data_IF_322410466683
#
_entry.id   IF_322410466683
#
_cell.length_a   1.000
_cell.length_b   1.000
_cell.length_c   1.000
_cell.angle_alpha   90.00
_cell.angle_beta   90.00
_cell.angle_gamma   90.00
#
_symmetry.space_group_name_H-M   'P 1'
#
loop_
_entity.id
_entity.type
_entity.pdbx_description
1 polymer ?
#
# COMPACT_ATOMS: atom_id res chain seq x y z
N UNK A 1 -26.87 16.22 5.42
CA UNK A 1 -26.70 16.99 4.25
C UNK A 1 -28.07 17.05 3.84
N UNK A 2 -29.20 17.81 4.27
CA UNK A 2 -30.40 18.05 3.99
C UNK A 2 -30.04 19.15 2.10
N UNK A 3 -30.64 18.85 0.91
CA UNK A 3 -31.37 19.23 -0.11
C UNK A 3 -29.97 18.69 -1.03
N UNK A 4 -29.35 17.25 -0.23
CA UNK A 4 -28.20 16.78 -1.34
C UNK A 4 -28.13 16.57 -2.54
N UNK A 5 -29.34 15.88 -2.87
CA UNK A 5 -29.75 15.28 -3.89
C UNK A 5 -30.28 16.37 -5.13
N UNK A 6 -31.11 17.59 -4.74
CA UNK A 6 -31.30 18.42 -5.46
C UNK A 6 -30.17 19.67 -5.83
N UNK A 7 -29.21 19.13 -5.09
CA UNK A 7 -27.71 20.51 -5.34
C UNK A 7 -27.15 19.51 -5.68
N UNK A 8 -26.91 18.11 -6.84
CA UNK A 8 -26.10 17.67 -7.24
C UNK A 8 -25.79 17.84 -8.65
N UNK A 9 -24.61 18.66 -8.74
CA UNK A 9 -24.40 19.03 -10.27
C UNK A 9 -23.71 18.03 -11.00
N UNK A 10 -22.37 17.30 -10.68
CA UNK A 10 -22.00 15.87 -11.01
C UNK A 10 -21.77 15.09 -9.84
N UNK A 11 -21.61 13.74 -10.37
CA UNK A 11 -21.24 12.63 -9.21
C UNK A 11 -20.50 12.09 -10.34
N UNK A 12 -19.65 11.18 -9.81
CA UNK A 12 -18.26 10.19 -9.79
C UNK A 12 -18.39 9.00 -9.03
N UNK A 13 -18.47 7.73 -9.10
CA UNK A 13 -18.28 6.57 -9.04
C UNK A 13 -17.23 6.12 -9.01
N UNK A 14 -16.24 5.11 -8.39
CA UNK A 14 -15.65 4.43 -7.97
C UNK A 14 -15.29 3.48 -7.21
N UNK A 15 -15.44 1.89 -7.60
CA UNK A 15 -15.63 1.24 -7.08
C UNK A 15 -14.62 0.00 -6.68
N UNK A 16 -14.98 -0.54 -6.04
CA UNK A 16 -13.64 -2.05 -6.11
C UNK A 16 -13.08 -2.48 -7.16
N UNK A 17 -13.64 -2.83 -7.94
CA UNK A 17 -13.44 -2.54 -9.53
C UNK A 17 -12.41 -1.97 -10.04
N UNK A 18 -12.88 -0.51 -9.96
CA UNK A 18 -11.89 0.52 -10.73
C UNK A 18 -11.02 0.42 -9.95
N UNK A 19 -10.70 0.20 -8.41
CA UNK A 19 -9.41 0.11 -7.88
C UNK A 19 -8.54 -1.25 -8.52
N UNK A 20 -9.45 -2.04 -8.87
CA UNK A 20 -8.69 -3.29 -9.15
C UNK A 20 -8.24 -3.08 -10.47
N UNK A 21 -9.27 -2.76 -11.58
CA UNK A 21 -8.69 -2.70 -13.03
C UNK A 21 -7.68 -1.24 -13.40
N UNK A 22 -8.09 0.05 -12.64
CA UNK A 22 -7.15 1.33 -12.87
C UNK A 22 -6.12 1.55 -12.42
N UNK A 23 -5.95 0.83 -11.02
CA UNK A 23 -5.12 1.15 -9.71
C UNK A 23 -3.86 -0.15 -9.34
N UNK A 24 -4.73 -1.66 -10.40
CA UNK A 24 -3.81 -2.73 -9.92
C UNK A 24 -3.77 -3.00 -8.64
N UNK A 25 -4.66 -2.68 -7.88
CA UNK A 25 -4.79 -3.08 -6.48
C UNK A 25 -6.06 -4.71 -6.56
N UNK A 26 -4.81 -5.55 -6.15
CA UNK A 26 -5.58 -7.22 -5.63
C UNK A 26 -6.80 -6.66 -4.97
N UNK A 27 -7.93 -7.72 -5.45
CA UNK A 27 -9.22 -7.33 -4.78
C UNK A 27 -10.16 -6.10 -4.70
N UNK A 28 -9.35 -4.69 -5.04
CA UNK A 28 -9.96 -3.36 -5.00
C UNK A 28 -9.51 -3.26 -3.74
N UNK A 29 -8.39 -3.79 -3.12
CA UNK A 29 -7.94 -3.20 -1.65
C UNK A 29 -7.50 -1.58 -1.58
N UNK A 30 -7.87 -0.71 -0.99
CA UNK A 30 -7.34 0.27 -0.53
C UNK A 30 -5.81 0.16 -0.03
N UNK A 31 -5.68 -0.34 1.05
CA UNK A 31 -4.93 -0.68 2.16
C UNK A 31 -3.69 -2.09 1.93
N UNK A 32 -4.33 -2.67 0.55
CA UNK A 32 -3.07 -4.04 0.54
C UNK A 32 -4.23 -5.09 1.28
N UNK A 33 -3.33 -5.56 2.03
CA UNK A 33 -3.68 -6.65 3.14
C UNK A 33 -4.62 -6.16 4.00
N UNK A 34 -5.21 -7.32 4.87
CA UNK A 34 -6.22 -6.80 6.17
C UNK A 34 -5.70 -6.09 7.66
N UNK A 35 -6.34 -5.20 8.05
CA UNK A 35 -5.60 -5.02 9.58
C UNK A 35 -5.79 -6.07 10.44
N UNK A 36 -5.59 -6.85 10.68
CA UNK A 36 -5.67 -8.02 11.60
C UNK A 36 -4.14 -8.02 12.15
N UNK A 37 -4.46 -8.39 13.01
CA UNK A 37 -2.78 -8.46 14.08
C UNK A 37 -1.93 -9.13 13.49
N UNK A 38 -1.97 -10.31 12.82
CA UNK A 38 -1.34 -11.45 12.02
C UNK A 38 -0.67 -10.86 10.53
N UNK A 39 -1.72 -9.41 10.01
CA UNK A 39 -0.86 -8.71 9.24
C UNK A 39 -0.81 -7.23 9.05
N UNK A 40 -0.25 -7.04 10.16
CA UNK A 40 -0.18 -6.08 10.26
C UNK A 40 1.47 -5.56 11.23
N UNK A 41 1.70 -4.40 11.16
CA UNK A 41 3.04 -4.10 11.86
C UNK A 41 4.68 -5.09 11.16
N UNK A 42 4.62 -5.77 12.40
CA UNK A 42 5.81 -6.83 11.86
C UNK A 42 5.51 -8.00 10.83
N UNK A 43 4.20 -8.60 10.86
CA UNK A 43 4.00 -9.37 10.88
C UNK A 43 3.52 -9.38 8.66
N UNK A 44 3.88 -8.07 8.34
CA UNK A 44 3.37 -7.87 6.87
C UNK A 44 5.18 -8.35 6.15
N UNK A 45 5.12 -8.73 4.93
CA UNK A 45 6.18 -8.79 4.24
C UNK A 45 7.10 -7.22 4.50
N UNK A 46 8.28 -8.25 4.29
CA UNK A 46 9.66 -7.01 4.33
C UNK A 46 10.26 -6.75 3.28
N UNK A 47 10.77 -5.81 3.60
CA UNK A 47 11.05 -4.62 2.24
C UNK A 47 11.85 -5.22 1.20
N UNK A 48 13.07 -6.13 2.15
CA UNK A 48 13.57 -7.20 1.56
C UNK A 48 13.36 -8.87 1.37
N UNK A 49 13.32 -9.43 -0.15
CA UNK A 49 13.12 -11.05 -0.34
C UNK A 49 14.24 -11.58 0.17
N UNK A 50 13.82 -12.61 1.15
CA UNK A 50 14.71 -14.08 1.84
C UNK A 50 15.44 -14.72 0.72
N UNK A 51 14.96 -15.01 -0.42
CA UNK A 51 15.18 -15.97 -1.49
C UNK A 51 15.82 -15.81 -2.61
N UNK A 52 15.36 -14.28 -2.94
CA UNK A 52 15.60 -13.73 -4.44
C UNK A 52 16.42 -12.23 -4.16
N UNK A 53 18.11 -12.49 -4.35
CA UNK A 53 18.54 -11.45 -4.20
C UNK A 53 18.42 -10.15 -4.93
N UNK A 54 19.00 -9.25 -4.31
CA UNK A 54 18.12 -7.58 -4.82
C UNK A 54 16.94 -7.66 -5.21
N UNK A 55 15.64 -8.25 -4.94
CA UNK A 55 14.78 -7.88 -4.60
C UNK A 55 14.41 -7.43 -3.94
N UNK A 56 12.89 -6.15 -3.77
CA UNK A 56 12.62 -5.53 -2.79
C UNK A 56 11.24 -5.49 -2.90
N UNK A 57 10.35 -5.04 -1.63
CA UNK A 57 8.94 -4.67 -1.54
C UNK A 57 8.98 -3.36 -0.89
N UNK A 58 7.97 -2.92 -1.82
CA UNK A 58 7.52 -1.46 -0.81
C UNK A 58 6.14 -1.23 -0.85
N UNK A 59 5.61 -0.30 -0.18
CA UNK A 59 4.49 0.26 -0.54
C UNK A 59 3.25 -0.16 0.79
N UNK A 60 1.86 -0.14 0.90
CA UNK A 60 0.88 -0.42 1.35
C UNK A 60 0.87 -1.57 1.80
N UNK A 61 1.19 -2.53 0.98
CA UNK A 61 1.45 -4.34 1.48
C UNK A 61 2.61 -4.37 2.28
N UNK A 62 3.70 -3.73 2.81
CA UNK A 62 5.00 -4.18 3.26
C UNK A 62 5.21 -3.61 4.47
N UNK A 63 6.06 -3.80 5.47
CA UNK A 63 6.19 -2.85 6.59
C UNK A 63 7.23 -1.63 5.73
N UNK A 64 6.14 -0.64 6.79
CA UNK A 64 5.48 -0.64 7.93
C UNK A 64 4.21 -0.95 8.03
N UNK A 65 3.82 -0.38 6.44
CA UNK A 65 2.07 -0.73 6.61
C UNK A 65 1.17 0.18 5.45
N UNK A 66 0.06 0.68 5.87
CA UNK A 66 -0.46 1.37 4.77
C UNK A 66 -1.21 2.95 5.07
N UNK A 67 -1.59 3.78 4.47
CA UNK A 67 -1.76 4.82 4.29
C UNK A 67 -0.44 5.78 3.88
N UNK A 68 -0.38 6.77 4.06
CA UNK A 68 0.68 7.79 3.25
C UNK A 68 1.69 7.79 4.11
N UNK A 69 2.04 7.98 5.81
CA UNK A 69 2.73 7.82 6.20
C UNK A 69 3.60 6.18 6.27
N UNK A 70 2.96 5.07 6.04
CA UNK A 70 3.10 4.01 6.28
C UNK A 70 3.94 3.46 4.84
N UNK A 71 3.53 3.92 3.85
CA UNK A 71 3.97 3.72 2.21
C UNK A 71 5.59 4.62 2.33
N UNK A 72 5.21 5.67 2.51
CA UNK A 72 6.77 6.68 2.53
C UNK A 72 7.25 6.21 3.72
N UNK A 73 7.40 5.54 5.34
CA UNK A 73 8.07 4.70 6.09
C UNK A 73 8.39 3.49 4.77
N UNK A 74 7.80 2.84 4.47
CA UNK A 74 7.85 1.37 3.64
C UNK A 74 9.21 1.53 2.38
N UNK A 75 9.01 3.16 1.86
CA UNK A 75 9.87 3.59 0.87
C UNK A 75 11.44 4.02 1.54
N UNK A 76 11.13 4.48 3.02
CA UNK A 76 12.50 4.65 3.59
C UNK A 76 12.83 3.91 4.16
N UNK A 77 12.20 2.58 4.58
CA UNK A 77 12.79 1.45 5.16
C UNK A 77 13.82 0.58 3.71
N UNK A 78 13.15 0.59 2.52
CA UNK A 78 13.78 -0.16 1.50
C UNK A 78 14.67 0.42 1.03
N UNK A 79 15.05 1.71 0.89
CA UNK A 79 15.97 2.65 0.08
C UNK A 79 17.39 2.35 1.35
N UNK A 80 17.10 2.76 2.51
CA UNK A 80 18.00 2.29 3.77
C UNK A 80 18.68 0.89 3.62
N UNK A 81 18.03 -0.30 3.11
CA UNK A 81 18.20 -1.77 3.04
C UNK A 81 19.10 -1.38 1.24
N UNK A 82 18.62 -1.07 0.66
CA UNK A 82 18.92 -0.71 -0.81
C UNK A 82 20.90 -0.37 -0.56
N UNK A 83 21.01 0.84 0.06
CA UNK A 83 21.96 1.25 0.13
C UNK A 83 23.23 0.70 0.88
N UNK A 84 22.51 -0.17 2.36
CA UNK A 84 23.28 -1.02 3.21
C UNK A 84 24.20 -2.25 2.13
N UNK A 85 22.88 -2.57 1.43
CA UNK A 85 23.40 -3.52 0.17
C UNK A 85 24.71 -3.11 -1.04
N UNK A 86 24.90 -1.76 -1.15
CA UNK A 86 25.86 -1.25 -2.26
C UNK A 86 27.14 -0.81 -1.50
N UNK A 87 26.62 -0.66 -0.24
CA UNK A 87 28.09 -0.05 0.79
C UNK A 87 29.22 -1.01 0.68
N UNK A 88 30.45 -0.71 0.33
CA UNK A 88 31.61 -1.36 -0.14
C UNK A 88 32.24 -2.38 1.02
#
# INVERSE_FOLDING_TARGET
>A
MPGLREQLVTHRMFTPFDFRDQLGAHQGSAFSIEPILTQSAWFRPHNRDSRIANLYLVGAGTHPGAGVPGVIGSAKATAGLMVEQLAP
#
